data_IF_598164138155
#
_entry.id   IF_598164138155
#
_cell.length_a   1.000
_cell.length_b   1.000
_cell.length_c   1.000
_cell.angle_alpha   90.00
_cell.angle_beta   90.00
_cell.angle_gamma   90.00
#
_symmetry.space_group_name_H-M   'P 1'
#
loop_
_entity.id
_entity.type
_entity.pdbx_description
1 polymer ?
#
# COMPACT_ATOMS: atom_id res chain seq x y z
N UNK A 1 -41.59 -3.83 -21.26
CA UNK A 1 -41.87 -4.57 -20.27
C UNK A 1 -40.40 -5.66 -19.70
N UNK A 2 -40.54 -6.35 -20.76
CA UNK A 2 -39.23 -7.02 -20.84
C UNK A 2 -37.81 -6.53 -21.43
N UNK A 3 -37.78 -5.67 -21.81
CA UNK A 3 -36.52 -4.98 -21.83
C UNK A 3 -36.00 -4.18 -20.70
N UNK A 4 -37.03 -3.94 -19.95
CA UNK A 4 -36.63 -2.73 -18.72
C UNK A 4 -36.12 -3.78 -17.64
N UNK A 5 -37.01 -5.15 -17.67
CA UNK A 5 -36.40 -6.25 -16.53
C UNK A 5 -35.20 -6.73 -16.83
N UNK A 6 -34.70 -6.88 -18.03
CA UNK A 6 -33.39 -7.36 -18.54
C UNK A 6 -32.39 -6.47 -18.36
N UNK A 7 -32.32 -5.03 -18.08
CA UNK A 7 -31.78 -3.90 -17.99
C UNK A 7 -31.65 -3.95 -16.16
N UNK A 8 -32.92 -4.14 -15.62
CA UNK A 8 -32.57 -4.07 -13.79
C UNK A 8 -31.83 -5.52 -13.51
N UNK A 9 -32.64 -6.44 -14.06
CA UNK A 9 -31.20 -8.02 -13.70
C UNK A 9 -29.83 -7.65 -14.36
N UNK A 10 -29.12 -6.84 -15.45
CA UNK A 10 -27.95 -7.07 -15.48
C UNK A 10 -27.38 -5.53 -14.91
N UNK A 11 -27.93 -4.52 -14.18
CA UNK A 11 -27.64 -3.85 -13.48
C UNK A 11 -27.04 -4.37 -11.86
N UNK A 12 -28.23 -5.22 -11.64
CA UNK A 12 -28.02 -6.25 -10.58
C UNK A 12 -26.68 -7.09 -10.39
N UNK A 13 -26.46 -7.99 -11.77
CA UNK A 13 -25.58 -8.48 -11.60
C UNK A 13 -24.20 -7.73 -11.76
N UNK A 14 -23.98 -6.88 -12.45
CA UNK A 14 -22.99 -5.71 -12.47
C UNK A 14 -22.50 -5.11 -10.80
N UNK A 15 -23.65 -4.88 -10.43
CA UNK A 15 -23.32 -4.31 -8.77
C UNK A 15 -22.51 -5.33 -8.11
N UNK A 16 -23.69 -6.37 -7.93
CA UNK A 16 -22.95 -7.93 -7.24
C UNK A 16 -21.56 -8.27 -7.25
N UNK A 17 -21.22 -8.52 -8.52
CA UNK A 17 -19.92 -8.77 -8.92
C UNK A 17 -18.50 -7.50 -8.60
N UNK A 18 -19.00 -6.60 -9.07
CA UNK A 18 -18.07 -5.11 -8.34
C UNK A 18 -18.17 -5.19 -6.89
N UNK A 19 -19.27 -5.50 -6.10
CA UNK A 19 -18.95 -5.53 -4.67
C UNK A 19 -18.24 -6.71 -4.07
N UNK A 20 -18.31 -7.62 -4.94
CA UNK A 20 -17.17 -8.89 -4.76
C UNK A 20 -16.11 -8.77 -5.12
N UNK A 21 -15.80 -8.07 -6.21
CA UNK A 21 -14.09 -7.93 -6.20
C UNK A 21 -13.54 -7.02 -5.52
N UNK A 22 -14.31 -5.80 -5.35
CA UNK A 22 -13.70 -4.98 -4.24
C UNK A 22 -13.45 -5.61 -2.93
N UNK A 23 -14.35 -6.72 -2.41
CA UNK A 23 -14.43 -7.34 -1.07
C UNK A 23 -13.06 -8.13 -1.25
N UNK A 24 -12.54 -9.26 -2.35
CA UNK A 24 -11.67 -9.52 -2.45
C UNK A 24 -10.01 -9.38 -2.60
N UNK A 25 -10.20 -7.78 -3.01
CA UNK A 25 -9.31 -7.42 -3.67
C UNK A 25 -8.77 -6.38 -2.08
N UNK A 26 -9.91 -6.33 -1.03
CA UNK A 26 -9.75 -5.63 0.12
C UNK A 26 -8.80 -7.09 1.36
N UNK A 27 -9.93 -7.62 0.96
CA UNK A 27 -9.37 -9.31 1.88
C UNK A 27 -7.63 -9.76 1.02
N UNK A 28 -7.39 -9.24 0.00
CA UNK A 28 -5.72 -9.82 -0.24
C UNK A 28 -5.25 -8.74 0.37
N UNK A 29 -4.93 -7.35 -0.11
CA UNK A 29 -4.56 -6.50 0.55
C UNK A 29 -4.14 -6.81 2.34
N UNK A 30 -5.41 -6.49 3.01
CA UNK A 30 -5.35 -6.53 4.44
C UNK A 30 -4.45 -7.55 5.09
N UNK A 31 -4.63 -8.91 3.88
CA UNK A 31 -3.64 -10.12 4.03
C UNK A 31 -2.27 -10.00 4.14
N UNK A 32 -1.89 -9.24 2.70
CA UNK A 32 -0.53 -9.14 2.73
C UNK A 32 -0.44 -8.06 3.56
N UNK A 33 -0.70 -7.09 4.22
CA UNK A 33 -0.02 -5.76 5.22
C UNK A 33 -0.33 -6.90 6.61
N UNK A 34 -1.00 -7.57 6.56
CA UNK A 34 -0.94 -8.78 8.10
C UNK A 34 0.14 -9.72 8.24
N UNK A 35 0.42 -10.00 6.96
CA UNK A 35 1.89 -11.18 6.95
C UNK A 35 3.06 -10.29 7.03
N UNK A 36 3.06 -9.55 6.28
CA UNK A 36 4.64 -8.21 6.75
C UNK A 36 4.29 -7.55 7.89
N UNK A 37 3.32 -7.30 8.55
CA UNK A 37 3.38 -6.66 10.02
C UNK A 37 4.18 -8.28 10.94
N UNK A 38 3.62 -9.02 10.77
CA UNK A 38 3.85 -10.37 11.43
C UNK A 38 5.49 -10.48 11.68
N UNK A 39 6.01 -10.74 10.51
CA UNK A 39 7.60 -10.91 9.79
C UNK A 39 7.97 -9.57 10.87
N UNK A 40 8.18 -8.58 9.77
CA UNK A 40 8.55 -7.48 10.80
C UNK A 40 8.86 -7.31 12.09
N UNK A 41 7.21 -7.43 12.47
CA UNK A 41 7.10 -6.69 14.21
C UNK A 41 7.47 -7.50 14.89
N UNK A 42 7.43 -9.51 14.48
CA UNK A 42 7.57 -10.56 15.51
C UNK A 42 6.47 -10.46 16.44
N UNK A 43 5.60 -10.72 15.25
CA UNK A 43 4.06 -10.64 16.04
C UNK A 43 4.03 -12.14 16.22
N UNK A 44 3.18 -13.06 17.20
CA UNK A 44 2.52 -14.40 16.96
C UNK A 44 2.09 -14.71 16.31
N UNK A 45 2.20 -15.86 15.23
CA UNK A 45 1.11 -16.35 14.80
C UNK A 45 -0.32 -16.54 15.28
N UNK A 46 -0.64 -17.05 16.51
CA UNK A 46 -1.78 -16.60 17.20
C UNK A 46 -2.54 -15.11 16.81
N UNK A 47 -1.78 -14.26 16.85
CA UNK A 47 -2.15 -12.74 16.94
C UNK A 47 -3.19 -12.31 15.21
N UNK A 48 -2.37 -12.93 14.41
CA UNK A 48 -2.48 -13.10 13.01
C UNK A 48 -4.01 -13.01 12.54
N UNK A 49 -4.54 -13.67 13.04
CA UNK A 49 -6.00 -13.61 12.43
C UNK A 49 -7.30 -12.47 13.44
N UNK A 50 -6.63 -11.88 14.14
CA UNK A 50 -6.53 -10.80 14.71
C UNK A 50 -6.59 -9.40 14.33
N UNK A 51 -5.41 -9.49 13.94
CA UNK A 51 -4.59 -8.49 13.12
C UNK A 51 -5.08 -8.39 11.75
N UNK A 52 -5.31 -9.74 11.01
CA UNK A 52 -6.21 -9.26 9.51
C UNK A 52 -7.43 -8.78 9.66
N UNK A 53 -8.51 -9.52 10.79
CA UNK A 53 -9.68 -8.74 11.24
C UNK A 53 -9.80 -7.32 11.05
N UNK A 54 -8.98 -6.78 12.44
CA UNK A 54 -8.59 -4.97 12.71
C UNK A 54 -8.35 -4.39 11.39
N UNK A 55 -6.83 -4.83 10.51
CA UNK A 55 -6.59 -4.14 9.26
C UNK A 55 -8.15 -4.65 7.94
N UNK A 56 -8.43 -5.44 8.05
CA UNK A 56 -9.30 -5.50 6.84
C UNK A 56 -10.66 -4.71 7.21
N UNK A 57 -11.25 -4.93 8.53
CA UNK A 57 -12.42 -3.62 8.63
C UNK A 57 -11.85 -2.47 9.06
N UNK A 58 -10.82 -1.63 8.70
CA UNK A 58 -10.24 -0.73 8.31
C UNK A 58 -10.46 0.17 6.37
N UNK A 59 -9.77 -1.35 6.34
CA UNK A 59 -9.92 -1.21 4.64
C UNK A 59 -11.22 -1.06 3.83
N UNK A 60 -11.82 -1.99 4.72
CA UNK A 60 -13.58 -2.34 3.80
C UNK A 60 -14.20 -0.74 4.28
N UNK A 61 -13.62 -0.27 5.48
CA UNK A 61 -14.30 1.24 5.99
C UNK A 61 -13.90 2.35 4.85
N UNK A 62 -13.12 2.33 4.04
CA UNK A 62 -12.54 3.57 3.29
C UNK A 62 -13.37 3.14 2.08
N UNK A 63 -14.31 4.42 2.44
CA UNK A 63 -15.26 4.79 1.34
C UNK A 63 -14.90 6.16 0.39
N UNK A 64 -13.86 6.63 0.77
CA UNK A 64 -13.62 7.97 0.11
C UNK A 64 -12.40 8.47 0.45
N UNK A 65 -11.52 9.87 -0.06
CA UNK A 65 -10.14 9.85 0.23
C UNK A 65 -10.15 10.44 1.71
N UNK A 66 -11.47 10.70 2.45
CA UNK A 66 -11.76 11.54 3.70
C UNK A 66 -11.38 10.59 5.04
N UNK A 67 -11.79 9.18 4.67
CA UNK A 67 -12.06 8.17 5.56
C UNK A 67 -10.67 7.23 5.70
N UNK A 68 -9.57 7.93 5.12
CA UNK A 68 -7.82 7.38 5.49
C UNK A 68 -7.41 7.69 6.32
N UNK A 69 -7.56 8.74 7.11
CA UNK A 69 -7.22 9.35 8.27
C UNK A 69 -8.16 9.55 8.99
N UNK A 70 -9.36 9.20 8.87
CA UNK A 70 -10.53 9.40 9.88
C UNK A 70 -10.67 8.28 11.04
N UNK A 71 -12.12 8.23 11.65
CA UNK A 71 -12.46 7.42 12.84
C UNK A 71 -11.83 5.91 13.02
N UNK A 72 -12.22 4.95 11.58
CA UNK A 72 -11.81 3.72 11.02
C UNK A 72 -9.70 3.65 11.71
N UNK A 73 -9.11 4.98 10.90
CA UNK A 73 -7.72 4.67 10.87
C UNK A 73 -7.10 4.33 12.80
N UNK A 74 -8.08 5.85 13.48
CA UNK A 74 -7.69 5.92 14.77
C UNK A 74 -8.15 4.69 15.55
N UNK A 75 -9.58 4.14 15.46
CA UNK A 75 -9.64 3.06 15.96
C UNK A 75 -8.52 1.53 15.89
N UNK A 76 -8.66 1.65 14.02
CA UNK A 76 -7.34 0.49 14.00
C UNK A 76 -6.37 0.58 14.99
N UNK A 77 -5.69 1.82 14.70
CA UNK A 77 -4.47 1.96 15.39
C UNK A 77 -4.16 1.51 17.22
N UNK A 78 -5.79 1.99 17.68
CA UNK A 78 -5.82 1.88 18.91
C UNK A 78 -5.59 0.38 19.52
N UNK A 79 -6.58 -0.80 18.38
CA UNK A 79 -6.95 -2.15 18.61
C UNK A 79 -4.94 -2.74 18.60
N UNK A 80 -4.52 -1.99 17.64
CA UNK A 80 -3.25 -2.87 17.38
C UNK A 80 -2.03 -2.04 18.66
N UNK A 81 -2.23 -1.16 18.74
CA UNK A 81 -1.53 -0.70 19.98
C UNK A 81 -1.48 -1.69 21.51
N UNK A 82 -3.35 -2.38 21.73
CA UNK A 82 -3.30 -3.17 22.70
C UNK A 82 -2.60 -4.29 22.53
N UNK A 83 -2.07 -4.76 21.17
CA UNK A 83 -1.80 -6.07 21.03
C UNK A 83 -0.42 -6.59 21.12
N UNK A 84 0.25 -5.11 21.18
CA UNK A 84 1.63 -4.78 20.87
C UNK A 84 2.25 -4.72 21.88
N UNK A 85 3.63 -4.88 22.47
CA UNK A 85 4.46 -4.52 23.07
C UNK A 85 5.20 -3.33 22.35
N UNK A 86 5.35 -2.32 24.04
CA UNK A 86 5.96 -0.96 23.51
C UNK A 86 7.13 -1.16 22.24
N UNK A 87 7.58 -1.76 22.45
CA UNK A 87 8.72 -2.21 21.39
C UNK A 87 8.19 -2.48 20.04
N UNK A 88 7.53 -3.40 19.75
CA UNK A 88 6.54 -3.63 18.98
C UNK A 88 5.43 -2.44 18.53
N UNK A 89 5.27 -1.18 19.21
CA UNK A 89 4.49 -0.59 18.49
C UNK A 89 5.19 0.53 18.26
N UNK A 90 6.38 0.74 19.08
CA UNK A 90 7.66 1.83 18.61
C UNK A 90 8.09 1.44 16.86
N UNK A 91 7.98 -0.06 17.00
CA UNK A 91 8.28 -0.44 15.77
C UNK A 91 7.36 -0.03 14.57
N UNK A 92 5.98 -0.51 14.95
CA UNK A 92 5.34 -0.08 14.02
C UNK A 92 4.59 1.13 13.55
N UNK A 93 5.42 2.15 15.05
CA UNK A 93 4.95 3.95 14.41
C UNK A 93 6.21 4.31 13.65
N UNK A 94 7.28 3.76 13.69
CA UNK A 94 8.24 3.79 12.32
C UNK A 94 8.23 3.15 11.13
N UNK A 95 7.12 2.58 11.25
CA UNK A 95 7.05 1.71 9.72
C UNK A 95 5.76 2.39 9.15
N UNK A 96 6.19 3.74 8.37
CA UNK A 96 5.19 4.45 8.05
C UNK A 96 3.96 3.73 6.80
N UNK A 97 4.66 2.84 6.21
CA UNK A 97 3.48 1.92 5.37
C UNK A 97 3.14 0.52 6.11
N UNK A 98 2.98 0.72 7.19
CA UNK A 98 2.50 -0.23 8.55
C UNK A 98 0.96 0.78 9.00
N UNK A 99 2.05 2.12 9.48
CA UNK A 99 1.08 2.71 10.47
C UNK A 99 -0.11 3.85 9.28
N UNK A 100 0.35 4.22 8.67
CA UNK A 100 -0.44 4.46 7.69
C UNK A 100 -0.48 3.77 6.30
N UNK A 101 -1.36 2.32 5.80
CA UNK A 101 -0.89 1.62 4.80
C UNK A 101 -1.73 2.44 3.26
N UNK A 102 -2.37 3.11 3.31
CA UNK A 102 -3.12 3.65 2.39
C UNK A 102 -3.13 5.47 2.57
N UNK A 103 -2.79 6.03 1.47
CA UNK A 103 -3.05 7.48 1.14
C UNK A 103 -3.31 8.09 -0.05
N UNK A 104 -3.73 9.41 -0.20
CA UNK A 104 -4.37 9.92 -1.21
C UNK A 104 -3.38 10.64 -2.14
N UNK A 105 -2.98 10.55 -3.18
CA UNK A 105 -2.22 11.36 -3.74
C UNK A 105 -2.59 11.56 -5.33
N UNK A 106 -2.58 13.12 -5.86
CA UNK A 106 -2.95 13.22 -7.58
C UNK A 106 -4.01 12.77 -7.88
N UNK A 107 -4.95 12.92 -6.89
CA UNK A 107 -6.29 11.57 -7.36
C UNK A 107 -6.61 10.30 -7.32
N UNK A 108 -5.43 9.70 -6.61
CA UNK A 108 -5.61 8.60 -6.99
C UNK A 108 -5.08 7.79 -5.52
N UNK A 109 -5.62 6.63 -5.05
CA UNK A 109 -5.16 5.45 -4.03
C UNK A 109 -3.64 5.46 -4.13
N UNK A 110 -2.86 5.37 -2.83
CA UNK A 110 -1.73 4.94 -2.52
C UNK A 110 -1.60 4.23 -1.75
N UNK A 111 -0.87 3.09 -1.95
CA UNK A 111 -0.69 1.56 -1.68
C UNK A 111 0.60 1.95 -0.64
N UNK A 112 1.04 2.06 0.73
CA UNK A 112 2.11 2.92 0.93
C UNK A 112 2.92 0.89 1.46
N UNK A 113 2.35 0.25 1.46
CA UNK A 113 3.05 -1.17 1.55
C UNK A 113 3.86 -1.73 0.13
N UNK A 114 3.67 -0.88 -0.63
CA UNK A 114 4.13 -1.35 -1.91
C UNK A 114 5.36 -0.56 -1.66
N UNK A 115 5.90 0.39 -0.97
CA UNK A 115 7.10 1.33 -1.25
C UNK A 115 8.45 0.11 -0.66
N UNK A 116 8.22 -0.66 0.14
CA UNK A 116 9.00 -1.32 1.01
C UNK A 116 8.93 -2.72 -0.21
N UNK A 117 6.95 -2.89 0.18
CA UNK A 117 7.33 -4.78 -0.64
C UNK A 117 6.85 -4.38 -2.12
N UNK A 118 7.44 -3.62 -3.29
CA UNK A 118 7.07 -3.63 -4.43
C UNK A 118 6.34 -5.53 -4.63
N UNK A 119 5.12 -5.33 -5.54
CA UNK A 119 4.38 -6.15 -5.96
C UNK A 119 5.54 -7.15 -6.81
N UNK A 120 5.91 -8.02 -6.89
CA UNK A 120 7.34 -8.39 -7.81
C UNK A 120 5.64 -9.19 -8.87
N UNK A 121 6.15 -8.52 -10.00
CA UNK A 121 5.13 -8.62 -11.29
C UNK A 121 4.41 -9.44 -11.40
N UNK A 122 3.09 -9.27 -11.75
CA UNK A 122 1.93 -9.34 -12.75
C UNK A 122 2.65 -9.00 -13.95
N UNK A 123 2.89 -9.93 -14.79
CA UNK A 123 3.76 -9.85 -15.87
C UNK A 123 3.57 -8.56 -16.99
N UNK A 124 4.33 -8.29 -18.25
CA UNK A 124 4.64 -7.32 -18.79
C UNK A 124 4.46 -5.58 -17.89
N UNK A 125 5.79 -5.03 -17.45
CA UNK A 125 6.30 -4.09 -18.72
C UNK A 125 7.85 -4.24 -17.83
N UNK A 126 8.77 -4.66 -18.97
CA UNK A 126 10.33 -4.10 -18.30
C UNK A 126 10.56 -3.22 -19.57
N UNK A 127 10.00 -1.89 -19.32
CA UNK A 127 10.31 -0.67 -20.14
C UNK A 127 10.16 0.47 -19.11
N UNK A 128 9.97 0.16 -18.11
CA UNK A 128 10.38 1.19 -16.79
C UNK A 128 11.89 0.89 -16.81
N UNK A 129 12.88 2.04 -16.66
CA UNK A 129 13.57 2.21 -16.17
C UNK A 129 13.82 2.18 -14.71
N UNK A 130 14.31 1.05 -13.95
CA UNK A 130 14.76 1.26 -12.98
C UNK A 130 15.09 2.56 -12.63
N UNK A 131 14.73 3.35 -11.84
CA UNK A 131 15.75 4.64 -10.84
C UNK A 131 16.70 3.24 -10.28
N UNK A 132 17.90 3.42 -10.81
CA UNK A 132 19.41 3.23 -10.24
C UNK A 132 19.53 3.87 -9.35
N UNK A 133 19.15 4.38 -8.36
CA UNK A 133 19.90 4.61 -7.13
C UNK A 133 20.63 4.04 -6.46
N UNK A 134 21.44 3.70 -7.63
CA UNK A 134 23.00 2.96 -7.37
C UNK A 134 23.85 3.27 -6.01
N UNK A 135 23.25 3.40 -4.75
CA UNK A 135 24.22 3.81 -3.93
C UNK A 135 24.67 2.36 -3.72
N UNK A 136 26.63 2.27 -3.89
CA UNK A 136 27.49 1.71 -4.20
C UNK A 136 27.80 0.43 -3.49
N UNK A 137 27.42 -0.78 -3.71
CA UNK A 137 28.36 -2.10 -3.30
C UNK A 137 29.25 -2.58 -3.99
N UNK A 138 30.75 -2.12 -3.57
CA UNK A 138 31.66 -2.88 -4.83
C UNK A 138 31.56 -4.17 -4.21
N UNK A 139 32.13 -5.32 -5.73
CA UNK A 139 32.84 -6.50 -5.09
C UNK A 139 31.13 -7.59 -5.53
N UNK A 140 30.79 -8.32 -6.35
CA UNK A 140 30.88 -9.51 -6.97
C UNK A 140 30.85 -10.12 -8.17
N UNK A 141 31.61 -11.02 -8.89
CA UNK A 141 31.46 -10.71 -10.49
C UNK A 141 30.86 -11.85 -10.78
N UNK A 142 30.22 -11.54 -12.47
CA UNK A 142 30.02 -12.75 -13.42
C UNK A 142 29.55 -11.83 -14.62
N UNK A 143 30.22 -12.46 -15.91
CA UNK A 143 29.83 -11.91 -17.21
C UNK A 143 28.51 -12.46 -17.40
N UNK A 144 28.09 -11.57 -18.37
CA UNK A 144 28.52 -12.25 -19.99
C UNK A 144 27.27 -11.03 -20.67
N UNK A 145 28.03 -10.16 -21.97
CA UNK A 145 28.26 -9.88 -23.05
C UNK A 145 27.07 -10.20 -23.54
N UNK A 146 26.12 -9.25 -24.05
CA UNK A 146 25.31 -9.14 -25.06
C UNK A 146 24.88 -7.83 -25.65
N UNK A 147 25.95 -7.67 -26.69
CA UNK A 147 25.72 -6.46 -27.69
C UNK A 147 24.36 -6.06 -28.26
N UNK A 148 23.29 -5.39 -28.66
CA UNK A 148 22.82 -4.62 -29.66
C UNK A 148 23.22 -3.02 -29.64
N UNK A 149 23.47 -2.58 -30.82
CA UNK A 149 23.40 -0.91 -31.51
C UNK A 149 22.17 -0.21 -31.25
N UNK A 150 22.78 1.55 -31.24
CA UNK A 150 21.97 2.15 -30.27
C UNK A 150 20.81 2.74 -31.47
N UNK A 151 19.81 3.40 -30.53
CA UNK A 151 18.43 4.17 -31.31
C UNK A 151 18.12 5.30 -30.39
N UNK A 152 18.39 6.60 -31.04
CA UNK A 152 18.48 7.99 -30.89
C UNK A 152 17.48 8.05 -29.72
N UNK A 153 17.46 8.86 -28.54
CA UNK A 153 17.77 9.59 -27.45
C UNK A 153 15.61 10.25 -27.28
N UNK A 154 14.83 9.85 -26.44
CA UNK A 154 13.32 10.58 -26.63
C UNK A 154 13.27 11.44 -25.83
N UNK A 155 12.92 12.32 -25.20
CA UNK A 155 13.22 13.80 -24.99
C UNK A 155 12.22 13.37 -23.06
N UNK A 156 13.01 14.07 -22.07
CA UNK A 156 12.69 13.42 -20.68
C UNK A 156 11.32 14.54 -20.48
N UNK A 157 10.16 13.76 -20.04
CA UNK A 157 9.66 15.01 -19.54
C UNK A 157 9.68 15.08 -17.77
N UNK A 158 9.08 16.16 -17.38
CA UNK A 158 10.40 16.55 -16.22
C UNK A 158 9.19 16.00 -14.85
N UNK A 159 8.58 15.09 -14.63
CA UNK A 159 7.48 14.60 -13.51
C UNK A 159 8.20 14.01 -12.13
N UNK A 160 9.10 13.90 -12.44
CA UNK A 160 9.91 13.51 -11.09
C UNK A 160 10.12 14.45 -9.84
N UNK A 161 9.90 15.64 -9.77
CA UNK A 161 10.27 16.45 -8.67
C UNK A 161 9.11 16.46 -7.65
N UNK A 162 7.61 16.52 -8.10
CA UNK A 162 6.76 16.86 -7.57
C UNK A 162 6.40 15.44 -6.54
N UNK A 163 6.85 14.68 -6.44
CA UNK A 163 6.14 13.24 -5.75
C UNK A 163 7.39 12.95 -4.95
N UNK A 164 8.35 13.47 -5.22
CA UNK A 164 9.02 13.41 -4.22
C UNK A 164 9.55 14.56 -2.86
N UNK A 165 8.82 15.76 -3.51
CA UNK A 165 8.73 16.68 -2.22
C UNK A 165 7.27 16.51 -1.82
N UNK A 166 6.08 16.00 -1.95
CA UNK A 166 4.40 15.71 -1.52
C UNK A 166 4.96 14.56 -0.51
N UNK A 167 5.80 13.50 -0.70
CA UNK A 167 6.44 12.45 -0.12
C UNK A 167 7.10 12.70 0.99
N UNK A 168 7.81 13.87 1.44
CA UNK A 168 8.33 14.43 2.58
C UNK A 168 7.43 15.24 3.13
N UNK A 169 6.55 16.17 2.23
CA UNK A 169 5.18 16.49 3.50
C UNK A 169 4.44 15.48 3.93
N UNK A 170 4.43 14.28 3.16
CA UNK A 170 3.26 13.07 4.29
C UNK A 170 4.06 12.51 4.82
N UNK A 171 5.32 12.61 4.70
CA UNK A 171 6.17 12.38 6.08
C UNK A 171 6.24 12.96 7.35
N UNK A 172 6.80 14.24 6.84
CA UNK A 172 6.15 15.00 8.12
C UNK A 172 4.82 15.14 8.68
N UNK A 173 3.93 15.15 7.90
CA UNK A 173 2.53 14.80 8.69
C UNK A 173 2.03 13.53 9.41
N UNK A 174 3.26 12.84 9.24
CA UNK A 174 3.48 11.41 10.13
C UNK A 174 3.74 11.83 11.22
N UNK A 175 4.98 12.72 11.01
CA UNK A 175 5.35 13.03 12.52
C UNK A 175 4.87 13.33 13.06
N UNK A 176 3.97 14.28 13.35
CA UNK A 176 2.96 15.10 13.76
C UNK A 176 2.29 14.07 15.03
N UNK A 177 1.02 13.40 13.75
CA UNK A 177 0.31 12.58 14.09
C UNK A 177 0.63 11.09 14.79
N UNK A 178 2.08 11.11 14.94
CA UNK A 178 2.35 9.54 15.68
C UNK A 178 2.59 10.41 17.24
N UNK A 179 2.97 11.41 17.25
CA UNK A 179 3.27 11.88 18.63
C UNK A 179 2.13 12.46 19.66
N UNK A 180 0.77 12.59 18.83
CA UNK A 180 -0.48 12.43 19.42
C UNK A 180 -1.30 11.14 19.68
N UNK A 181 -0.12 10.46 19.43
CA UNK A 181 -1.26 8.44 20.09
C UNK A 181 -0.02 8.19 21.37
N UNK A 182 0.43 8.87 21.72
CA UNK A 182 1.19 8.74 23.04
C UNK A 182 0.69 9.19 24.21
N UNK A 183 -0.41 10.14 24.28
CA UNK A 183 -1.37 10.98 25.13
C UNK A 183 -2.44 9.68 25.49
#
# INVERSE_FOLDING_TARGET
MKRILMTIVAVWMIVTSMNAQRLTNIQAEARFITDKMVVELGLSSAQRNNLLNINFTYLDGIRSYRDIDAYGWHYRNKQLKRMMTDRQWKKFKNSYYFYRPIGWQNHVYVHHIYTRYPKHNWGYDKRRPRPECSYGRPGWPGEIHVTYKPGKPCKHHKHHKHDKKKWKHDKKKWKHDRDWDDD
#
